data_IF_987267789770
#
_entry.id   IF_987267789770
#
_cell.length_a   1.000
_cell.length_b   1.000
_cell.length_c   1.000
_cell.angle_alpha   90.00
_cell.angle_beta   90.00
_cell.angle_gamma   90.00
#
_symmetry.space_group_name_H-M   'P 1'
#
loop_
_entity.id
_entity.type
_entity.pdbx_description
1 polymer ?
#
# COMPACT_ATOMS: atom_id res chain seq x y z
N UNK A 1 -46.49 -34.25 28.42
CA UNK A 1 -46.15 -34.55 26.62
C UNK A 1 -45.30 -33.56 26.36
N UNK A 2 -43.96 -33.78 26.42
CA UNK A 2 -42.96 -33.21 26.03
C UNK A 2 -42.73 -33.08 24.29
N UNK A 3 -42.67 -32.28 23.53
CA UNK A 3 -43.03 -32.32 22.20
C UNK A 3 -41.68 -32.15 22.30
N UNK A 4 -40.82 -32.88 21.98
CA UNK A 4 -39.59 -33.15 20.95
C UNK A 4 -39.32 -32.61 20.01
N UNK A 5 -38.73 -31.28 20.22
CA UNK A 5 -38.37 -30.31 18.82
C UNK A 5 -37.29 -31.23 17.48
N UNK A 6 -37.84 -31.98 16.77
CA UNK A 6 -37.05 -32.66 15.84
C UNK A 6 -36.79 -31.75 15.51
N UNK A 7 -34.80 -31.47 15.77
CA UNK A 7 -33.67 -30.83 15.05
C UNK A 7 -33.70 -30.51 13.15
N UNK A 8 -34.23 -30.38 12.31
CA UNK A 8 -34.37 -30.01 11.30
C UNK A 8 -33.19 -31.23 10.20
N UNK A 9 -33.57 -32.07 9.64
CA UNK A 9 -32.39 -33.30 9.31
C UNK A 9 -31.73 -32.20 8.41
N UNK A 10 -30.05 -31.98 8.44
CA UNK A 10 -29.56 -31.68 8.09
C UNK A 10 -29.16 -31.89 6.30
N UNK A 11 -29.94 -31.92 5.42
CA UNK A 11 -29.62 -32.87 3.87
C UNK A 11 -27.48 -32.80 3.72
N UNK A 12 -27.44 -33.80 3.90
CA UNK A 12 -25.78 -34.33 3.82
C UNK A 12 -25.77 -34.27 2.27
N UNK A 13 -24.58 -33.39 1.71
CA UNK A 13 -24.71 -33.32 0.45
C UNK A 13 -23.51 -34.48 0.50
N UNK A 14 -23.16 -34.77 -0.59
CA UNK A 14 -21.87 -36.36 -1.18
C UNK A 14 -21.12 -36.20 -0.34
N UNK A 15 -20.26 -36.91 0.42
CA UNK A 15 -18.67 -36.95 0.86
C UNK A 15 -17.88 -35.65 -0.28
N UNK A 16 -17.93 -36.15 -1.06
CA UNK A 16 -16.82 -35.21 -2.08
C UNK A 16 -17.17 -33.50 -1.98
N UNK A 17 -18.24 -33.00 -1.89
CA UNK A 17 -18.45 -31.58 -1.58
C UNK A 17 -18.68 -31.52 -0.48
N UNK A 18 -18.12 -32.27 0.65
CA UNK A 18 -17.52 -31.51 2.16
C UNK A 18 -16.31 -31.64 2.22
N UNK A 19 -15.54 -32.27 1.61
CA UNK A 19 -14.17 -32.01 0.91
C UNK A 19 -13.80 -30.78 0.29
N UNK A 20 -15.01 -30.49 -0.98
CA UNK A 20 -14.18 -29.40 -1.41
C UNK A 20 -14.77 -28.04 -0.51
N UNK A 21 -15.64 -27.87 0.40
CA UNK A 21 -16.22 -27.19 1.14
C UNK A 21 -15.18 -27.17 2.13
N UNK A 22 -14.43 -27.78 2.70
CA UNK A 22 -12.65 -27.72 3.45
C UNK A 22 -11.51 -27.74 2.76
N UNK A 23 -11.19 -27.97 1.61
CA UNK A 23 -10.77 -27.24 0.76
C UNK A 23 -10.72 -25.86 0.44
N UNK A 24 -12.18 -25.51 -0.21
CA UNK A 24 -12.39 -23.81 -0.45
C UNK A 24 -11.92 -23.23 0.94
N UNK A 25 -12.41 -23.53 2.10
CA UNK A 25 -11.89 -22.56 3.81
C UNK A 25 -10.67 -22.85 3.75
N UNK A 26 -9.75 -23.94 3.83
CA UNK A 26 -8.28 -23.50 3.97
C UNK A 26 -7.86 -22.87 2.96
N UNK A 27 -8.51 -22.84 2.04
CA UNK A 27 -7.72 -21.96 0.34
C UNK A 27 -7.76 -20.39 1.25
N UNK A 28 -9.55 -20.26 0.69
CA UNK A 28 -10.04 -18.08 1.49
C UNK A 28 -9.72 -18.30 2.37
N UNK A 29 -9.22 -19.22 3.56
CA UNK A 29 -8.62 -18.44 5.19
C UNK A 29 -7.09 -18.18 5.16
N UNK A 30 -6.31 -18.84 4.39
CA UNK A 30 -5.07 -18.62 3.71
C UNK A 30 -5.04 -16.99 3.09
N UNK A 31 -5.52 -17.03 2.07
CA UNK A 31 -5.35 -16.10 1.33
C UNK A 31 -5.63 -14.92 1.91
N UNK A 32 -6.99 -14.88 2.82
CA UNK A 32 -7.26 -13.24 3.60
C UNK A 32 -6.20 -13.41 4.80
N UNK A 33 -5.36 -14.07 5.47
CA UNK A 33 -4.56 -14.06 6.31
C UNK A 33 -3.40 -13.56 5.39
N UNK A 34 -2.89 -13.67 4.48
CA UNK A 34 -1.80 -13.58 3.86
C UNK A 34 -1.83 -12.00 3.72
N UNK A 35 -3.42 -11.80 2.60
CA UNK A 35 -3.38 -10.68 2.38
C UNK A 35 -3.42 -9.31 3.38
N UNK A 36 -3.92 -9.77 4.47
CA UNK A 36 -4.26 -8.73 5.74
C UNK A 36 -3.02 -8.65 6.34
N UNK A 37 -2.39 -9.82 6.35
CA UNK A 37 -1.00 -9.61 6.96
C UNK A 37 -0.05 -8.48 6.18
N UNK A 38 -0.22 -8.82 4.67
CA UNK A 38 0.73 -7.50 4.26
C UNK A 38 -0.19 -6.22 4.02
N UNK A 39 -0.93 -6.00 3.93
CA UNK A 39 -1.69 -4.82 4.30
C UNK A 39 -1.48 -4.39 5.80
N UNK A 40 -1.20 -5.04 6.63
CA UNK A 40 -1.44 -4.16 7.88
C UNK A 40 0.69 -4.05 8.40
N UNK A 41 0.88 -4.60 7.63
CA UNK A 41 2.57 -4.05 7.47
C UNK A 41 2.51 -2.77 7.01
N UNK A 42 1.32 -2.62 6.20
CA UNK A 42 1.76 -0.76 6.00
C UNK A 42 0.04 -0.20 5.99
N UNK A 43 -0.39 0.06 7.17
CA UNK A 43 -1.75 0.13 7.42
C UNK A 43 -1.88 1.66 6.11
N UNK A 44 -0.78 2.70 6.25
CA UNK A 44 -1.18 4.01 5.82
C UNK A 44 -0.70 3.71 4.58
N UNK A 45 -0.34 2.52 3.43
CA UNK A 45 -0.38 2.62 2.17
C UNK A 45 -2.17 2.38 1.83
N UNK A 46 -2.40 1.40 2.44
CA UNK A 46 -3.98 1.03 2.73
C UNK A 46 -4.87 2.32 3.00
N UNK A 47 -4.36 3.37 3.95
CA UNK A 47 -5.26 4.04 4.22
C UNK A 47 -5.18 5.56 2.55
N UNK A 48 -3.71 5.58 2.24
CA UNK A 48 -3.95 6.17 0.97
C UNK A 48 -4.95 5.90 -0.19
N UNK A 49 -5.11 4.71 -0.57
CA UNK A 49 -5.79 3.76 -1.21
C UNK A 49 -7.25 4.46 -1.16
N UNK A 50 -7.73 4.39 -0.13
CA UNK A 50 -8.74 4.69 0.53
C UNK A 50 -9.26 6.25 0.36
N UNK A 51 -8.28 6.92 0.60
CA UNK A 51 -8.51 8.25 0.58
C UNK A 51 -8.45 8.69 -1.16
N UNK A 52 -7.82 7.66 -2.07
CA UNK A 52 -8.00 8.17 -2.99
C UNK A 52 -8.87 7.95 -4.18
N UNK A 53 -9.52 6.77 -3.13
CA UNK A 53 -10.90 6.15 -3.85
C UNK A 53 -12.39 7.30 -3.24
N UNK A 54 -12.32 7.99 -2.23
CA UNK A 54 -12.99 8.60 -1.88
C UNK A 54 -13.02 9.59 -3.22
N UNK A 55 -12.27 10.52 -3.07
CA UNK A 55 -11.90 11.56 -3.40
C UNK A 55 -12.33 11.82 -5.14
N UNK A 56 -12.10 10.63 -5.66
CA UNK A 56 -12.16 10.00 -6.90
C UNK A 56 -13.88 10.12 -6.70
N UNK A 57 -14.54 9.16 -5.63
CA UNK A 57 -16.08 8.93 -5.85
C UNK A 57 -16.50 10.47 -5.34
N UNK A 58 -16.27 11.43 -4.89
CA UNK A 58 -16.48 12.64 -4.97
C UNK A 58 -16.61 13.48 -5.67
N UNK A 59 -15.36 13.02 -6.50
CA UNK A 59 -15.65 13.77 -7.84
C UNK A 59 -16.91 13.05 -9.31
N UNK A 60 -16.78 12.19 -9.35
CA UNK A 60 -17.78 11.17 -10.05
C UNK A 60 -19.00 11.19 -9.50
N UNK A 61 -19.49 11.03 -8.30
CA UNK A 61 -20.78 11.30 -7.92
C UNK A 61 -20.84 12.92 -7.16
N UNK A 62 -21.19 13.15 -8.10
CA UNK A 62 -21.02 15.08 -7.17
C UNK A 62 -22.57 15.42 -5.60
N UNK A 63 -23.27 14.27 -6.09
CA UNK A 63 -24.38 14.35 -5.01
C UNK A 63 -24.23 13.78 -3.58
N UNK A 64 -23.14 13.12 -3.96
CA UNK A 64 -22.28 12.83 -2.42
C UNK A 64 -21.20 12.98 -2.20
N UNK A 65 -21.04 14.17 -2.83
CA UNK A 65 -19.11 14.52 -2.75
C UNK A 65 -19.05 15.05 -1.15
N UNK A 66 -20.02 15.57 -0.56
CA UNK A 66 -19.90 15.58 0.96
C UNK A 66 -19.44 14.65 2.00
N UNK A 67 -20.57 13.44 1.86
CA UNK A 67 -20.40 12.33 2.22
C UNK A 67 -18.95 11.40 2.10
N UNK A 68 -18.44 11.54 1.12
CA UNK A 68 -17.19 10.95 0.54
C UNK A 68 -15.86 11.33 1.06
N UNK A 69 -15.83 12.86 1.32
CA UNK A 69 -15.04 14.20 1.81
C UNK A 69 -15.12 13.82 3.41
N UNK A 70 -16.03 13.44 3.88
CA UNK A 70 -16.44 13.63 5.53
C UNK A 70 -15.61 11.72 5.91
N UNK A 71 -15.55 11.57 4.85
CA UNK A 71 -15.06 9.34 5.09
C UNK A 71 -13.70 9.98 4.98
N UNK A 72 -12.89 10.79 4.76
CA UNK A 72 -11.36 11.32 4.31
C UNK A 72 -10.70 10.75 5.82
N UNK A 73 -10.73 11.87 7.00
CA UNK A 73 -10.49 11.61 8.60
C UNK A 73 -10.46 10.11 8.78
N UNK A 74 -11.76 9.27 8.14
CA UNK A 74 -11.40 7.88 9.27
C UNK A 74 -10.95 6.92 8.41
N UNK A 75 -9.83 7.16 7.05
CA UNK A 75 -9.33 6.47 6.16
C UNK A 75 -8.36 5.58 6.85
N UNK A 76 -7.39 6.31 7.90
CA UNK A 76 -6.34 5.27 8.60
C UNK A 76 -7.15 4.26 9.83
N UNK A 77 -8.20 5.03 10.23
CA UNK A 77 -9.05 3.94 11.15
C UNK A 77 -9.52 2.52 10.42
N UNK A 78 -10.27 3.23 9.60
CA UNK A 78 -10.83 2.12 8.34
C UNK A 78 -9.41 1.20 7.77
N UNK A 79 -8.55 1.66 7.44
CA UNK A 79 -7.50 1.02 6.59
C UNK A 79 -7.49 -0.43 7.88
N UNK A 80 -6.77 -0.11 9.30
CA UNK A 80 -6.30 -0.45 10.32
C UNK A 80 -7.68 -1.86 10.49
N UNK A 81 -8.60 -1.59 11.04
CA UNK A 81 -9.68 -2.04 11.20
C UNK A 81 -9.84 -3.29 9.79
N UNK A 82 -10.04 -2.90 8.50
CA UNK A 82 -10.07 -4.01 7.79
C UNK A 82 -9.24 -4.81 7.11
N UNK A 83 -7.86 -4.29 7.39
CA UNK A 83 -6.70 -5.04 7.27
C UNK A 83 -6.77 -6.09 8.79
N UNK A 84 -7.50 -5.55 9.98
CA UNK A 84 -7.10 -6.93 10.82
C UNK A 84 -8.42 -7.36 11.06
N UNK A 85 -9.30 -6.81 10.08
CA UNK A 85 -11.02 -7.72 9.73
C UNK A 85 -10.50 -8.88 8.95
N UNK A 86 -9.56 -8.71 7.93
CA UNK A 86 -8.99 -9.44 6.81
C UNK A 86 -8.66 -11.11 8.10
N UNK A 87 -7.44 -10.48 8.98
CA UNK A 87 -6.65 -11.64 9.11
C UNK A 87 -7.73 -12.17 10.41
N UNK A 88 -8.45 -11.82 10.78
CA UNK A 88 -8.91 -12.09 12.13
C UNK A 88 -9.94 -12.81 11.78
N UNK A 89 -11.12 -12.75 10.80
CA UNK A 89 -11.97 -13.28 9.66
C UNK A 89 -11.44 -14.97 9.12
N UNK A 90 -10.04 -14.42 8.40
CA UNK A 90 -9.18 -15.58 7.82
C UNK A 90 -9.20 -16.79 8.70
N UNK A 91 -8.07 -16.17 10.02
CA UNK A 91 -8.37 -16.97 11.24
C UNK A 91 -9.71 -17.65 12.16
N UNK A 92 -10.44 -17.16 11.84
CA UNK A 92 -11.46 -17.04 12.35
C UNK A 92 -12.06 -18.64 11.53
N UNK A 93 -12.13 -18.14 9.97
CA UNK A 93 -12.41 -19.62 9.05
C UNK A 93 -11.85 -20.77 9.12
N UNK A 94 -10.83 -20.72 9.10
CA UNK A 94 -9.45 -21.94 9.90
C UNK A 94 -10.08 -22.19 11.28
N UNK A 95 -9.96 -21.80 12.20
CA UNK A 95 -10.32 -22.24 13.71
C UNK A 95 -11.93 -22.74 13.36
N UNK A 96 -12.84 -22.43 12.38
CA UNK A 96 -13.88 -23.06 12.88
C UNK A 96 -14.95 -21.84 13.90
N UNK A 97 -14.59 -21.04 14.07
CA UNK A 97 -14.81 -19.88 15.33
C UNK A 97 -16.49 -19.56 14.48
N UNK A 98 -17.73 -19.82 15.30
CA UNK A 98 -18.70 -19.21 14.81
C UNK A 98 -19.13 -18.84 12.99
N UNK A 99 -18.53 -20.18 12.45
CA UNK A 99 -19.26 -20.41 11.72
C UNK A 99 -19.93 -19.72 10.47
N UNK A 100 -20.96 -19.36 10.61
CA UNK A 100 -22.16 -18.47 9.98
C UNK A 100 -21.98 -17.15 10.33
N UNK A 101 -21.12 -16.63 11.38
CA UNK A 101 -20.65 -15.06 11.31
C UNK A 101 -19.84 -14.79 10.87
N UNK A 102 -18.24 -15.72 10.83
CA UNK A 102 -17.69 -14.99 9.80
C UNK A 102 -17.79 -15.12 8.30
N UNK A 103 -18.51 -15.93 7.98
CA UNK A 103 -18.65 -16.30 6.41
C UNK A 103 -18.96 -15.18 5.65
N UNK A 104 -20.21 -14.38 6.79
CA UNK A 104 -21.23 -13.61 6.49
C UNK A 104 -20.39 -12.17 6.26
N UNK A 105 -19.36 -12.19 7.31
CA UNK A 105 -18.70 -11.13 7.35
C UNK A 105 -17.98 -10.80 6.33
N UNK A 106 -17.21 -12.13 6.05
CA UNK A 106 -15.93 -11.93 4.92
C UNK A 106 -16.96 -11.91 3.81
N UNK A 107 -18.31 -12.56 3.33
CA UNK A 107 -18.68 -11.95 2.58
C UNK A 107 -18.91 -10.45 2.28
N UNK A 108 -19.33 -9.77 3.26
CA UNK A 108 -19.82 -8.60 2.93
C UNK A 108 -18.19 -7.47 2.71
N UNK A 109 -17.47 -8.24 3.39
CA UNK A 109 -15.68 -7.31 3.40
C UNK A 109 -15.21 -8.06 1.57
N UNK A 110 -14.94 -8.86 1.21
CA UNK A 110 -14.93 -9.09 -0.25
C UNK A 110 -15.62 -7.99 -1.01
N UNK A 111 -16.59 -8.17 -0.87
CA UNK A 111 -17.77 -7.41 -1.89
C UNK A 111 -17.69 -6.29 -1.48
N UNK A 112 -17.27 -5.50 -0.49
CA UNK A 112 -17.05 -3.88 -0.65
C UNK A 112 -15.34 -4.00 -1.51
N UNK A 113 -14.46 -4.42 -0.85
CA UNK A 113 -13.10 -4.64 -1.68
C UNK A 113 -13.41 -5.51 -3.39
N UNK A 114 -14.45 -6.12 -3.77
CA UNK A 114 -14.87 -6.46 -4.96
C UNK A 114 -15.16 -5.18 -5.86
N UNK A 115 -16.21 -3.80 -5.03
CA UNK A 115 -16.27 -3.18 -5.78
C UNK A 115 -15.25 -1.95 -5.92
N UNK A 116 -14.60 -1.88 -4.84
CA UNK A 116 -13.36 -1.24 -4.87
C UNK A 116 -12.34 -1.51 -6.38
N UNK A 117 -11.82 -2.65 -6.44
CA UNK A 117 -11.37 -3.42 -7.78
C UNK A 117 -12.31 -3.26 -9.06
N UNK A 118 -13.52 -3.53 -9.27
CA UNK A 118 -14.46 -3.62 -10.23
C UNK A 118 -14.63 -1.56 -10.77
N UNK A 119 -14.33 -0.77 -9.47
CA UNK A 119 -14.06 0.68 -9.84
C UNK A 119 -12.72 0.97 -10.57
N UNK A 120 -11.48 0.85 -10.14
CA UNK A 120 -10.62 0.85 -10.50
C UNK A 120 -10.26 0.34 -12.18
N UNK A 121 -10.92 -1.05 -12.42
CA UNK A 121 -10.86 -1.65 -13.24
C UNK A 121 -11.41 -1.37 -14.83
N UNK A 122 -12.46 -0.94 -14.31
CA UNK A 122 -13.66 -0.21 -15.39
C UNK A 122 -13.29 1.33 -15.70
N UNK A 123 -12.99 2.21 -14.73
CA UNK A 123 -12.60 3.58 -14.70
C UNK A 123 -11.25 4.00 -15.21
N UNK A 124 -10.34 3.01 -14.60
CA UNK A 124 -8.84 3.36 -15.17
C UNK A 124 -8.11 4.24 -14.14
N UNK A 125 -9.30 4.36 -13.17
CA UNK A 125 -8.99 5.45 -12.19
C UNK A 125 -7.60 5.48 -10.95
N UNK A 126 -7.42 4.37 -10.50
CA UNK A 126 -6.42 3.60 -9.54
C UNK A 126 -5.78 2.98 -9.81
N UNK A 127 -4.16 2.78 -10.64
CA UNK A 127 -3.75 1.38 -11.04
C UNK A 127 -3.30 0.25 -10.04
N UNK A 128 -3.47 0.87 -8.94
CA UNK A 128 -2.73 -0.02 -7.73
C UNK A 128 -4.01 -0.53 -6.92
N UNK A 129 -4.90 -1.24 -6.98
CA UNK A 129 -5.99 -1.48 -6.21
C UNK A 129 -5.40 -1.79 -4.55
N UNK A 130 -4.29 -2.01 -4.27
CA UNK A 130 -4.32 -2.37 -2.75
C UNK A 130 -3.84 -3.59 -1.82
N UNK A 131 -4.83 -4.62 -3.14
CA UNK A 131 -5.16 -5.83 -2.13
C UNK A 131 -3.67 -6.70 -1.44
N UNK A 132 -2.59 -6.49 -1.99
CA UNK A 132 -1.95 -6.83 -0.91
C UNK A 132 -0.41 -6.25 -0.79
N UNK A 133 -1.15 -5.03 -0.78
CA UNK A 133 -0.06 -3.84 -0.14
C UNK A 133 0.65 -3.40 -1.39
N UNK A 134 2.06 -2.82 -0.90
CA UNK A 134 2.96 -2.30 -2.26
C UNK A 134 3.84 -3.50 -2.50
N UNK A 135 3.64 -4.82 -1.70
CA UNK A 135 4.47 -6.30 -2.06
C UNK A 135 4.01 -6.95 -3.40
N UNK A 136 2.76 -6.73 -3.74
CA UNK A 136 2.29 -7.43 -5.42
C UNK A 136 1.11 -6.39 -5.94
N UNK A 137 1.78 -5.46 -6.85
CA UNK A 137 1.40 -4.52 -7.37
C UNK A 137 0.66 -5.68 -8.52
N UNK A 138 -0.75 -6.10 -8.27
CA UNK A 138 -1.33 -7.06 -9.13
C UNK A 138 -2.43 -5.75 -10.10
N UNK A 139 -2.15 -5.90 -11.74
CA UNK A 139 -3.30 -5.17 -12.52
C UNK A 139 -4.80 -4.98 -11.97
N UNK A 140 -5.44 -3.75 -12.45
CA UNK A 140 -6.68 -3.81 -11.68
C UNK A 140 -7.96 -5.43 -12.27
N UNK A 141 -7.69 -5.38 -13.53
CA UNK A 141 -8.11 -6.56 -13.96
C UNK A 141 -8.14 -7.87 -13.02
N UNK A 142 -6.75 -8.39 -13.06
CA UNK A 142 -6.32 -9.33 -12.08
C UNK A 142 -6.43 -9.49 -10.43
N UNK A 143 -6.48 -8.19 -10.16
CA UNK A 143 -7.19 -7.78 -8.60
C UNK A 143 -8.65 -8.04 -8.57
N UNK A 144 -9.73 -7.80 -9.62
CA UNK A 144 -10.88 -7.97 -9.65
C UNK A 144 -11.25 -9.24 -9.89
N UNK A 145 -11.06 -9.87 -10.90
CA UNK A 145 -10.99 -11.41 -11.09
C UNK A 145 -10.65 -12.65 -9.81
N UNK A 146 -9.76 -12.23 -9.18
CA UNK A 146 -9.35 -12.63 -7.99
C UNK A 146 -10.61 -12.60 -6.48
N UNK A 147 -11.06 -11.56 -6.72
CA UNK A 147 -11.70 -11.37 -5.78
C UNK A 147 -13.09 -11.83 -5.86
N UNK A 148 -13.24 -11.69 -7.39
CA UNK A 148 -14.82 -12.58 -7.58
C UNK A 148 -14.31 -13.93 -7.24
N UNK A 149 -13.68 -14.47 -7.51
CA UNK A 149 -13.08 -15.97 -7.37
C UNK A 149 -13.35 -16.49 -5.99
N UNK A 150 -12.63 -15.48 -5.08
CA UNK A 150 -12.73 -15.72 -3.44
C UNK A 150 -14.32 -15.54 -2.86
N UNK A 151 -14.86 -14.25 -4.09
CA UNK A 151 -16.57 -14.20 -3.46
C UNK A 151 -17.34 -15.54 -4.27
N UNK A 152 -17.07 -16.08 -5.06
CA UNK A 152 -17.88 -17.49 -5.30
C UNK A 152 -17.17 -18.69 -4.34
N UNK A 153 -15.78 -18.72 -4.31
CA UNK A 153 -15.67 -19.64 -3.01
C UNK A 153 -16.35 -19.39 -1.75
N UNK A 154 -16.50 -18.23 -1.34
CA UNK A 154 -17.15 -17.63 -0.24
C UNK A 154 -18.73 -18.36 -0.30
N UNK A 155 -19.43 -17.93 -1.12
CA UNK A 155 -20.58 -18.39 -1.60
C UNK A 155 -21.14 -19.77 -1.41
N UNK A 156 -19.84 -20.55 -1.56
CA UNK A 156 -19.92 -21.82 -1.92
C UNK A 156 -20.03 -22.45 -0.32
N UNK A 157 -18.99 -21.77 0.36
CA UNK A 157 -19.18 -21.98 2.26
C UNK A 157 -20.01 -21.64 2.78
N UNK A 158 -20.91 -20.57 2.15
CA UNK A 158 -22.21 -20.49 2.80
C UNK A 158 -23.09 -21.21 2.48
N UNK A 159 -23.28 -21.36 1.59
CA UNK A 159 -24.55 -22.94 1.00
C UNK A 159 -23.76 -24.00 2.06
N UNK A 160 -22.67 -24.40 2.32
CA UNK A 160 -22.13 -25.32 3.41
C UNK A 160 -22.48 -25.43 4.81
N UNK A 161 -22.11 -24.49 5.40
CA UNK A 161 -21.87 -23.28 6.72
C UNK A 161 -22.31 -23.93 7.96
N UNK A 162 -24.08 -24.75 7.54
CA UNK A 162 -24.96 -25.30 8.66
C UNK A 162 -23.85 -26.53 9.31
N UNK A 163 -22.96 -27.52 7.91
CA UNK A 163 -22.34 -28.40 8.30
C UNK A 163 -21.05 -28.40 8.81
N UNK A 164 -20.06 -27.07 9.52
CA UNK A 164 -19.84 -26.68 10.18
C UNK A 164 -19.72 -26.88 11.43
N UNK A 165 -19.22 -28.08 11.87
CA UNK A 165 -18.84 -27.69 13.56
C UNK A 165 -18.37 -26.37 14.30
N UNK A 166 -19.37 -25.57 15.10
CA UNK A 166 -18.21 -24.46 15.71
C UNK A 166 -17.73 -25.42 16.86
N UNK A 167 -16.19 -25.24 16.71
CA UNK A 167 -15.18 -24.88 17.93
C UNK A 167 -15.46 -23.71 18.53
N UNK A 168 -14.73 -24.25 20.29
CA UNK A 168 -14.71 -23.20 21.18
C UNK A 168 -12.78 -22.35 20.77
N UNK A 169 -12.99 -22.17 19.91
CA UNK A 169 -11.56 -21.21 19.54
C UNK A 169 -11.34 -20.21 19.75
N UNK A 170 -12.55 -19.73 20.69
CA UNK A 170 -12.67 -18.24 20.87
C UNK A 170 -11.10 -17.46 21.56
N UNK A 171 -10.49 -18.48 22.34
CA UNK A 171 -9.22 -17.95 23.02
C UNK A 171 -7.70 -17.33 21.40
N UNK A 172 -7.84 -18.41 20.13
CA UNK A 172 -6.97 -18.24 19.06
C UNK A 172 -7.66 -16.77 18.65
N UNK A 173 -8.89 -16.48 18.47
CA UNK A 173 -9.43 -15.03 17.58
C UNK A 173 -8.86 -14.46 18.68
N UNK A 174 -9.01 -14.47 19.65
CA UNK A 174 -8.50 -13.09 20.61
C UNK A 174 -7.14 -13.09 20.75
N UNK A 175 -6.42 -13.93 20.83
CA UNK A 175 -4.83 -13.92 20.64
C UNK A 175 -4.69 -12.97 19.07
N UNK A 176 -5.32 -13.30 17.77
CA UNK A 176 -5.46 -13.24 16.55
C UNK A 176 -5.44 -11.18 16.54
N UNK A 177 -6.63 -11.24 17.30
CA UNK A 177 -7.04 -9.78 17.45
C UNK A 177 -5.99 -8.68 18.20
N UNK A 178 -5.09 -9.19 19.11
CA UNK A 178 -4.25 -8.78 19.77
C UNK A 178 -2.82 -8.35 18.93
N UNK A 179 -2.34 -9.61 18.68
CA UNK A 179 -1.39 -9.45 17.40
C UNK A 179 -1.76 -8.25 16.37
N UNK A 180 -2.65 -8.37 16.04
CA UNK A 180 -3.32 -7.76 14.60
C UNK A 180 -3.13 -6.04 14.89
N UNK A 181 -3.93 -6.21 16.39
CA UNK A 181 -3.87 -4.85 16.62
C UNK A 181 -2.47 -4.12 17.23
N UNK A 182 -1.90 -4.85 18.06
CA UNK A 182 -0.62 -4.31 18.26
C UNK A 182 0.68 -3.83 16.95
N UNK A 183 0.87 -5.12 15.81
CA UNK A 183 1.11 -4.98 14.76
C UNK A 183 0.64 -3.87 14.13
N UNK A 184 -0.59 -3.29 13.62
CA UNK A 184 -1.31 -2.32 12.95
C UNK A 184 -0.53 -1.00 13.75
N UNK A 185 -0.53 -0.84 15.16
CA UNK A 185 -0.40 0.62 16.29
C UNK A 185 0.95 0.51 15.62
N UNK A 186 1.48 -0.33 15.75
CA UNK A 186 3.50 -0.27 15.94
C UNK A 186 2.98 0.13 14.19
N UNK A 187 3.30 -0.52 13.38
CA UNK A 187 3.42 -0.29 12.00
C UNK A 187 2.86 1.46 11.64
N UNK A 188 1.63 1.92 12.33
CA UNK A 188 1.52 3.55 12.02
C UNK A 188 2.26 4.37 12.71
N UNK A 189 3.12 3.94 14.07
CA UNK A 189 3.58 4.70 15.15
C UNK A 189 5.29 4.53 14.93
N UNK A 190 5.79 3.78 13.97
CA UNK A 190 6.99 3.17 14.19
C UNK A 190 7.85 2.90 12.36
N UNK A 191 6.83 3.25 11.99
CA UNK A 191 7.11 2.56 10.00
C UNK A 191 6.37 1.38 10.26
N UNK A 192 6.20 0.71 9.14
CA UNK A 192 6.50 -0.97 8.34
C UNK A 192 7.28 -1.32 8.91
N UNK A 193 7.60 -2.40 9.67
CA UNK A 193 8.19 -3.37 9.99
C UNK A 193 9.30 -3.67 8.92
N UNK A 194 8.77 -3.89 7.93
CA UNK A 194 9.50 -4.39 6.49
C UNK A 194 9.15 -3.35 5.37
N UNK A 195 9.88 -2.54 4.91
CA UNK A 195 9.83 -1.66 3.82
C UNK A 195 9.87 -2.37 2.77
N UNK A 196 9.16 -2.63 1.93
CA UNK A 196 9.20 -2.86 0.20
C UNK A 196 8.88 -2.39 -0.89
N UNK A 197 9.39 -0.88 -0.04
CA UNK A 197 8.83 0.04 -1.01
C UNK A 197 10.31 0.63 -1.50
N UNK A 198 10.55 1.29 -2.98
CA UNK A 198 11.76 1.81 -3.76
C UNK A 198 12.36 2.22 -3.03
N UNK A 199 12.30 2.90 -2.01
CA UNK A 199 12.97 3.90 -1.00
C UNK A 199 13.57 3.17 0.18
N UNK A 200 13.15 2.12 -0.04
CA UNK A 200 13.80 0.97 1.25
C UNK A 200 15.52 1.45 1.54
N UNK A 201 15.50 1.19 3.52
CA UNK A 201 16.70 1.01 3.27
C UNK A 201 17.82 0.63 2.73
N UNK A 202 19.39 0.98 2.29
CA UNK A 202 20.08 0.19 1.44
C UNK A 202 19.54 -0.10 0.56
N UNK A 203 18.59 0.47 -0.17
CA UNK A 203 18.34 0.41 -1.22
C UNK A 203 18.73 2.45 -2.03
N UNK A 204 19.41 1.82 -3.40
CA UNK A 204 20.03 3.28 -4.57
C UNK A 204 18.96 4.03 -5.29
N UNK A 205 18.59 4.95 -5.28
CA UNK A 205 17.43 5.87 -5.60
C UNK A 205 17.79 6.25 -6.95
N UNK A 206 19.35 6.63 -7.40
CA UNK A 206 19.63 6.40 -9.26
C UNK A 206 19.99 5.27 -9.57
N UNK A 207 19.87 3.99 -9.07
CA UNK A 207 19.84 2.67 -9.38
C UNK A 207 18.62 2.50 -9.79
N UNK A 208 18.13 2.77 -8.67
CA UNK A 208 15.97 2.33 -8.85
C UNK A 208 15.51 3.37 -10.13
N UNK A 209 15.87 4.29 -10.64
CA UNK A 209 15.70 5.18 -11.67
C UNK A 209 16.01 4.35 -12.78
N UNK A 210 17.16 3.50 -12.94
CA UNK A 210 17.20 2.36 -14.43
C UNK A 210 16.25 1.25 -14.73
N UNK A 211 16.29 1.00 -15.96
CA UNK A 211 16.13 -0.13 -16.39
C UNK A 211 17.09 -1.45 -15.72
N UNK A 212 16.32 -2.32 -15.05
CA UNK A 212 17.28 -3.65 -15.01
C UNK A 212 17.64 -4.49 -15.88
N UNK A 213 17.22 -3.59 -17.07
CA UNK A 213 17.86 -4.45 -18.13
C UNK A 213 17.45 -3.40 -19.58
N UNK A 214 18.30 -3.78 -20.28
CA UNK A 214 17.87 -2.76 -22.36
C UNK A 214 16.10 -3.56 -22.23
N UNK A 215 15.40 -2.70 -22.17
CA UNK A 215 14.21 -2.92 -22.00
C UNK A 215 14.09 -3.12 -24.18
N UNK A 216 13.41 -4.80 -24.19
CA UNK A 216 12.95 -5.30 -25.23
C UNK A 216 11.21 -4.75 -25.60
N UNK A 217 11.51 -4.93 -27.32
CA UNK A 217 10.02 -4.74 -27.58
C UNK A 217 9.53 -5.28 -28.92
N UNK A 218 8.09 -5.78 -28.98
CA UNK A 218 8.19 -6.86 -30.06
C UNK A 218 7.14 -5.72 -30.70
N UNK A 219 6.91 -5.68 -32.25
CA UNK A 219 6.18 -5.10 -32.94
C UNK A 219 5.17 -6.19 -33.33
N UNK A 220 4.04 -5.53 -33.05
CA UNK A 220 2.55 -6.69 -33.30
C UNK A 220 2.01 -6.07 -34.61
N UNK A 221 2.43 -6.64 -36.12
CA UNK A 221 1.91 -6.38 -37.10
C UNK A 221 0.42 -7.29 -37.66
N UNK A 222 0.17 -6.64 -38.60
CA UNK A 222 -1.52 -7.41 -38.80
C UNK A 222 -0.97 -7.13 -40.37
N UNK A 223 -1.39 -8.45 -41.01
CA UNK A 223 -1.16 -8.72 -42.25
C UNK A 223 -2.63 -9.89 -42.61
N UNK A 224 -3.55 -9.85 -43.70
CA UNK A 224 -4.45 -10.13 -43.78
C UNK A 224 -5.57 -10.75 -42.41
N UNK A 225 -5.49 -9.69 -41.85
CA UNK A 225 -6.95 -9.72 -40.73
C UNK A 225 -5.82 -11.32 -39.33
N UNK A 226 -4.58 -11.56 -39.70
CA UNK A 226 -3.67 -12.20 -38.75
C UNK A 226 -2.49 -11.37 -38.10
N UNK A 227 -2.59 -11.29 -37.11
CA UNK A 227 -1.35 -10.64 -36.14
C UNK A 227 0.47 -11.32 -35.85
N UNK A 228 1.22 -10.87 -36.66
CA UNK A 228 2.42 -11.40 -36.18
C UNK A 228 3.43 -10.77 -35.29
N UNK A 229 4.03 -10.99 -34.63
CA UNK A 229 5.04 -10.78 -33.55
C UNK A 229 6.34 -10.61 -34.28
N UNK A 230 6.99 -9.46 -34.18
CA UNK A 230 8.59 -9.52 -34.66
C UNK A 230 9.72 -8.79 -34.04
N UNK A 231 10.65 -9.03 -33.16
CA UNK A 231 11.36 -7.96 -32.74
C UNK A 231 11.95 -7.09 -33.46
N UNK A 232 12.31 -7.19 -34.97
CA UNK A 232 12.46 -5.65 -34.91
C UNK A 232 11.20 -5.25 -36.43
N UNK A 233 11.35 -3.92 -36.68
CA UNK A 233 10.08 -3.44 -37.51
C UNK A 233 10.53 -3.92 -38.61
N UNK A 234 9.40 -4.99 -39.51
CA UNK A 234 9.65 -5.49 -40.71
C UNK A 234 9.69 -4.26 -41.75
N UNK A 235 10.76 -4.72 -42.44
CA UNK A 235 10.63 -3.87 -44.00
C UNK A 235 9.54 -4.01 -44.89
N UNK A 236 8.48 -5.43 -45.16
CA UNK A 236 7.96 -5.76 -45.74
C UNK A 236 6.43 -4.57 -45.58
N UNK A 237 6.36 -3.62 -46.20
CA UNK A 237 5.39 -2.90 -46.46
C UNK A 237 3.89 -3.10 -46.48
N UNK A 238 3.61 -4.93 -46.48
CA UNK A 238 2.21 -5.19 -46.23
C UNK A 238 1.38 -5.47 -44.92
N UNK A 239 2.55 -5.40 -44.03
CA UNK A 239 2.20 -5.39 -42.72
C UNK A 239 1.78 -3.99 -42.39
N UNK A 240 0.30 -4.09 -41.39
CA UNK A 240 0.28 -3.05 -40.53
C UNK A 240 0.30 -3.13 -39.29
N UNK A 241 1.07 -1.88 -38.86
CA UNK A 241 1.18 -1.99 -37.33
C UNK A 241 0.19 -1.82 -36.73
N UNK A 242 0.48 -2.77 -35.84
CA UNK A 242 -1.14 -2.21 -34.69
C UNK A 242 -0.52 -1.51 -33.22
N UNK A 243 0.08 -2.91 -32.80
CA UNK A 243 0.78 -1.81 -31.37
C UNK A 243 2.32 -2.41 -31.10
N UNK A 244 3.23 -2.06 -30.25
CA UNK A 244 4.72 -2.11 -29.75
C UNK A 244 4.26 -2.69 -28.26
N UNK A 245 4.42 -4.01 -27.60
CA UNK A 245 5.08 -4.57 -26.81
C UNK A 245 5.60 -4.72 -26.06
N UNK A 246 6.32 -4.03 -24.95
CA UNK A 246 7.24 -4.47 -23.91
C UNK A 246 7.00 -5.95 -23.14
N UNK A 247 8.26 -6.71 -23.56
CA UNK A 247 8.02 -8.36 -23.89
C UNK A 247 8.73 -8.02 -22.33
N UNK A 248 10.07 -7.70 -21.56
CA UNK A 248 10.33 -7.07 -20.13
C UNK A 248 9.63 -6.37 -19.52
N UNK A 249 8.30 -6.23 -19.04
CA UNK A 249 7.56 -5.03 -18.17
C UNK A 249 8.57 -4.91 -16.93
N UNK A 250 9.19 -6.74 -16.25
CA UNK A 250 9.78 -6.45 -15.37
C UNK A 250 10.83 -5.44 -15.34
N UNK A 251 11.87 -4.97 -16.54
CA UNK A 251 12.83 -4.03 -16.94
C UNK A 251 12.41 -2.77 -16.30
N UNK A 252 11.31 -2.60 -16.43
CA UNK A 252 11.25 -1.27 -16.22
C UNK A 252 12.22 -0.31 -14.79
N UNK A 253 12.42 0.70 -15.01
CA UNK A 253 13.07 1.41 -13.66
C UNK A 253 11.92 1.17 -12.34
N UNK A 254 12.27 1.53 -11.13
CA UNK A 254 11.23 0.90 -9.79
C UNK A 254 11.04 2.21 -9.32
N UNK A 255 12.05 3.46 -10.01
CA UNK A 255 11.53 4.34 -9.65
C UNK A 255 11.64 5.56 -10.48
N UNK A 256 10.28 6.07 -11.26
CA UNK A 256 9.80 6.51 -12.18
C UNK A 256 9.49 8.22 -12.13
N UNK A 257 8.95 9.02 -11.14
CA UNK A 257 8.64 10.18 -10.42
C UNK A 257 9.83 10.70 -9.72
N UNK A 258 10.60 10.22 -9.14
CA UNK A 258 11.52 11.18 -8.63
C UNK A 258 12.10 12.54 -8.88
N UNK A 259 11.70 13.14 -8.51
CA UNK A 259 12.23 14.96 -9.02
C UNK A 259 12.31 15.36 -7.76
N UNK A 260 13.34 16.21 -7.63
CA UNK A 260 13.56 17.36 -6.31
C UNK A 260 13.55 18.74 -7.16
N UNK A 261 12.76 19.88 -6.68
CA UNK A 261 13.00 21.18 -7.87
C UNK A 261 12.86 22.40 -6.76
N UNK A 262 12.81 23.74 -6.90
CA UNK A 262 12.35 24.68 -6.60
C UNK A 262 12.46 25.96 -7.37
N UNK A 263 12.05 27.07 -7.73
CA UNK A 263 11.74 27.79 -8.30
C UNK A 263 13.36 28.44 -9.04
N UNK A 264 14.24 27.90 -9.02
CA UNK A 264 15.94 28.11 -9.60
C UNK A 264 15.91 27.32 -10.33
N UNK A 265 15.24 26.00 -10.16
CA UNK A 265 15.27 24.82 -11.66
C UNK A 265 15.25 23.20 -10.57
N UNK A 266 15.56 22.35 -11.31
CA UNK A 266 15.61 20.96 -11.08
C UNK A 266 16.95 20.84 -9.94
N UNK A 267 16.63 19.98 -8.69
CA UNK A 267 17.97 19.79 -8.06
C UNK A 267 18.03 18.29 -7.74
N UNK A 268 17.50 17.68 -8.53
CA UNK A 268 17.27 15.45 -8.48
C UNK A 268 18.82 15.44 -8.68
N UNK A 269 19.60 15.62 -9.30
CA UNK A 269 21.14 14.64 -9.28
C UNK A 269 22.07 15.01 -8.03
N UNK A 270 21.58 16.63 -7.41
CA UNK A 270 22.66 17.08 -5.89
C UNK A 270 21.98 16.11 -5.25
N UNK A 271 20.48 15.81 -5.03
CA UNK A 271 20.16 14.48 -4.02
C UNK A 271 20.94 13.43 -3.94
N UNK A 272 21.45 13.15 -5.06
CA UNK A 272 22.48 12.08 -5.10
C UNK A 272 24.06 12.10 -4.59
N UNK A 273 24.12 13.38 -4.42
CA UNK A 273 25.93 13.96 -3.73
C UNK A 273 25.86 14.00 -2.73
N UNK A 274 26.90 13.35 -2.04
CA UNK A 274 27.34 13.33 -0.66
C UNK A 274 26.51 13.05 0.69
N UNK A 275 26.20 13.40 1.60
CA UNK A 275 25.56 13.14 2.72
C UNK A 275 24.11 13.94 2.85
N UNK A 276 22.92 13.66 3.15
CA UNK A 276 21.87 14.56 2.64
C UNK A 276 20.93 14.37 4.03
N UNK A 277 20.58 14.41 5.09
CA UNK A 277 19.18 14.45 5.85
C UNK A 277 18.18 15.01 5.14
N UNK A 278 17.15 14.47 4.65
CA UNK A 278 15.90 14.89 4.20
C UNK A 278 14.63 14.72 5.14
N UNK A 279 14.60 16.09 5.88
CA UNK A 279 12.97 16.02 7.30
C UNK A 279 11.70 15.74 5.53
N UNK A 280 10.92 14.86 5.55
CA UNK A 280 9.84 15.07 4.69
C UNK A 280 8.52 15.50 5.45
N UNK A 281 8.18 16.67 4.84
CA UNK A 281 6.92 17.16 5.67
C UNK A 281 5.84 17.11 4.04
N UNK A 282 5.00 16.18 4.27
CA UNK A 282 3.72 16.07 3.55
C UNK A 282 2.70 16.86 3.42
N UNK A 283 2.58 17.86 4.22
CA UNK A 283 1.60 18.35 4.64
C UNK A 283 1.80 19.38 5.77
N UNK A 284 1.08 19.89 6.24
CA UNK A 284 1.27 21.17 7.52
C UNK A 284 0.05 21.00 8.57
N UNK A 285 -0.90 20.17 7.93
CA UNK A 285 -2.28 20.64 8.71
C UNK A 285 -2.19 19.21 9.64
N UNK A 286 -1.72 18.09 9.02
CA UNK A 286 -1.83 16.87 9.46
C UNK A 286 -0.03 16.47 9.97
N UNK A 287 0.02 17.33 11.39
CA UNK A 287 1.87 17.38 11.68
C UNK A 287 1.92 16.84 13.15
N UNK A 288 2.79 16.23 13.13
CA UNK A 288 2.68 16.44 14.80
C UNK A 288 3.52 16.80 15.00
N UNK A 289 3.33 18.33 16.06
CA UNK A 289 4.22 18.97 16.31
C UNK A 289 5.07 19.03 17.29
N UNK A 290 4.97 18.33 18.30
CA UNK A 290 5.54 17.45 19.64
C UNK A 290 6.59 17.21 18.95
N UNK A 291 7.14 16.48 18.05
CA UNK A 291 7.92 15.83 17.87
C UNK A 291 9.32 16.97 16.84
N UNK A 292 8.39 17.92 16.52
CA UNK A 292 9.74 18.98 15.87
C UNK A 292 10.68 19.41 16.42
N UNK A 293 10.85 19.36 18.03
CA UNK A 293 11.61 19.72 19.26
C UNK A 293 13.07 19.10 18.61
N UNK A 294 12.50 17.63 18.57
CA UNK A 294 13.53 16.30 18.64
C UNK A 294 14.67 16.70 17.08
N UNK A 295 13.41 16.84 16.23
CA UNK A 295 14.45 16.84 14.60
C UNK A 295 14.74 18.46 14.48
N UNK A 296 14.71 19.04 14.97
CA UNK A 296 15.70 20.02 15.60
C UNK A 296 16.80 20.12 16.38
N UNK A 297 16.71 19.23 16.88
CA UNK A 297 18.05 19.13 18.24
C UNK A 297 18.40 18.25 17.41
N UNK A 298 18.19 16.92 16.53
CA UNK A 298 18.95 16.37 15.60
C UNK A 298 19.85 17.01 14.19
N UNK A 299 19.27 18.29 13.94
CA UNK A 299 19.40 19.20 12.98
C UNK A 299 20.86 20.17 13.57
N UNK A 300 20.58 20.48 14.50
CA UNK A 300 21.63 21.47 15.35
C UNK A 300 22.73 20.40 15.73
N UNK A 301 22.44 19.01 16.28
CA UNK A 301 23.70 18.28 16.16
C UNK A 301 24.41 18.13 15.06
N UNK A 302 24.15 18.10 14.26
CA UNK A 302 24.45 17.76 12.90
C UNK A 302 25.36 18.80 12.24
N UNK A 303 25.21 19.89 13.01
CA UNK A 303 26.36 21.16 12.30
C UNK A 303 27.81 21.05 12.18
N UNK A 304 28.30 21.24 11.35
CA UNK A 304 30.02 20.95 11.40
C UNK A 304 29.98 19.49 10.89
N UNK A 305 28.91 18.52 10.71
CA UNK A 305 29.27 17.03 10.12
C UNK A 305 29.42 17.37 8.78
N UNK A 306 29.85 16.21 8.27
CA UNK A 306 29.77 16.24 6.52
C UNK A 306 28.41 15.91 6.20
N UNK A 307 27.18 15.82 6.91
CA UNK A 307 25.64 15.43 6.74
C UNK A 307 25.10 17.18 6.70
N UNK A 308 24.41 17.43 5.57
CA UNK A 308 23.64 18.74 5.48
C UNK A 308 22.20 18.18 5.55
N UNK A 309 21.64 18.75 5.76
CA UNK A 309 20.14 18.91 6.95
C UNK A 309 19.09 19.80 4.98
N UNK A 310 18.03 19.61 4.71
CA UNK A 310 17.00 20.05 4.09
C UNK A 310 15.54 19.27 4.36
N UNK A 311 14.62 20.31 4.15
CA UNK A 311 13.10 19.78 3.62
C UNK A 311 12.81 19.60 2.64
N UNK A 312 12.09 18.14 2.40
CA UNK A 312 11.29 18.14 1.13
C UNK A 312 9.63 18.25 1.35
N UNK A 313 9.14 18.87 0.36
CA UNK A 313 7.57 19.05 0.73
C UNK A 313 6.89 19.35 -0.35
N UNK A 314 5.76 18.63 -0.49
CA UNK A 314 4.73 18.90 -1.72
C UNK A 314 3.57 19.99 -1.71
N UNK A 315 3.90 20.97 -0.18
CA UNK A 315 2.74 21.88 0.31
C UNK A 315 3.40 23.00 -0.62
N UNK A 316 2.08 24.35 -0.45
CA UNK A 316 3.02 25.57 -1.39
C UNK A 316 4.17 26.08 -0.56
N UNK A 317 4.43 27.20 -0.94
CA UNK A 317 5.55 28.01 -0.30
C UNK A 317 5.42 29.06 0.77
N UNK A 318 3.96 29.57 0.69
CA UNK A 318 3.63 30.49 2.13
C UNK A 318 3.27 29.40 3.00
N UNK A 319 2.79 27.98 2.73
CA UNK A 319 2.84 27.08 3.86
C UNK A 319 4.26 26.97 4.52
N UNK A 320 5.16 26.34 3.69
CA UNK A 320 6.34 25.81 4.08
C UNK A 320 7.47 26.81 4.93
N UNK A 321 7.14 28.55 4.33
CA UNK A 321 7.91 29.50 4.80
C UNK A 321 7.00 29.73 6.02
N UNK A 322 5.60 29.61 6.25
CA UNK A 322 5.55 29.70 7.79
C UNK A 322 5.39 29.12 8.86
N UNK A 323 5.17 27.23 7.96
CA UNK A 323 5.79 26.32 8.85
C UNK A 323 7.22 26.31 9.68
N UNK A 324 8.34 26.34 8.83
CA UNK A 324 9.63 27.00 9.19
C UNK A 324 9.45 27.84 9.85
N UNK A 325 9.05 29.32 10.29
CA UNK A 325 9.15 30.04 11.20
C UNK A 325 8.35 29.83 12.54
N UNK A 326 7.23 29.14 12.55
CA UNK A 326 6.47 28.73 13.41
C UNK A 326 7.53 27.93 14.42
N UNK A 327 7.95 26.91 13.66
CA UNK A 327 8.53 25.69 14.20
C UNK A 327 10.58 26.39 14.47
N UNK A 328 11.17 27.10 13.90
CA UNK A 328 11.99 27.78 14.14
C UNK A 328 13.22 26.77 13.22
N UNK A 329 12.65 26.31 11.96
CA UNK A 329 13.42 25.59 10.88
C UNK A 329 13.79 26.31 10.10
N UNK A 330 13.85 28.13 10.25
CA UNK A 330 13.88 28.92 8.73
C UNK A 330 15.55 28.75 8.35
N UNK A 331 16.81 27.94 9.11
CA UNK A 331 18.03 28.17 8.61
C UNK A 331 18.10 26.10 7.86
N UNK A 332 17.18 25.66 7.57
CA UNK A 332 16.66 24.60 6.88
C UNK A 332 16.55 24.55 5.67
N UNK A 333 17.37 25.00 4.47
CA UNK A 333 16.62 24.99 2.99
C UNK A 333 15.47 24.17 2.64
N UNK A 334 14.61 24.27 2.23
CA UNK A 334 13.37 23.41 1.55
C UNK A 334 13.66 22.93 -0.06
N UNK A 335 12.91 21.93 -0.40
CA UNK A 335 13.02 22.06 -1.70
C UNK A 335 11.40 21.12 -2.44
N UNK A 336 10.56 21.40 -3.60
CA UNK A 336 9.82 20.46 -3.59
C UNK A 336 9.87 19.34 -4.18
N UNK A 337 9.14 18.48 -3.87
CA UNK A 337 8.84 17.28 -4.46
C UNK A 337 7.28 16.86 -4.58
N UNK A 338 6.58 16.08 -5.13
CA UNK A 338 5.49 15.19 -5.92
C UNK A 338 5.04 14.16 -4.33
N UNK A 339 3.86 14.38 -4.46
CA UNK A 339 3.00 14.22 -2.63
C UNK A 339 3.09 13.03 -2.96
N UNK A 340 2.64 11.97 -4.29
CA UNK A 340 2.72 10.93 -3.74
C UNK A 340 3.99 10.20 -3.50
N UNK A 341 4.94 10.95 -4.24
CA UNK A 341 6.57 10.48 -4.06
C UNK A 341 6.80 10.22 -2.49
N UNK A 342 6.96 11.78 -2.21
CA UNK A 342 6.47 12.00 -0.10
C UNK A 342 6.03 11.27 0.08
N UNK A 343 4.60 10.69 -0.12
CA UNK A 343 3.80 9.53 0.33
C UNK A 343 4.99 8.36 0.66
N UNK A 344 5.65 8.01 -0.76
CA UNK A 344 5.89 6.37 -1.09
C UNK A 344 7.27 6.68 -0.58
N UNK A 345 7.98 7.77 -0.19
CA UNK A 345 9.30 7.47 0.33
C UNK A 345 9.01 7.69 2.35
N UNK A 346 7.91 8.38 2.50
CA UNK A 346 7.65 8.47 4.22
C UNK A 346 6.58 8.47 4.38
N UNK A 347 6.33 7.56 5.54
CA UNK A 347 4.29 7.21 6.17
C UNK A 347 4.29 8.20 6.83
N UNK A 348 5.04 8.69 7.78
CA UNK A 348 5.43 9.62 9.11
C UNK A 348 5.17 11.04 8.04
N UNK A 349 4.39 11.76 9.24
CA UNK A 349 4.49 13.54 8.72
C UNK A 349 4.75 13.91 9.98
N UNK A 350 5.69 15.03 10.49
CA UNK A 350 7.09 14.52 9.76
C UNK A 350 7.64 13.35 9.49
N UNK A 351 9.01 13.12 8.52
CA UNK A 351 9.89 12.08 9.07
C UNK A 351 11.21 12.29 8.87
N UNK A 352 12.12 11.50 8.88
CA UNK A 352 13.52 11.52 8.67
C UNK A 352 14.43 10.75 7.54
N UNK A 353 15.09 11.47 6.65
CA UNK A 353 15.20 10.03 5.57
C UNK A 353 16.66 10.53 5.33
N UNK A 354 17.93 9.69 5.68
CA UNK A 354 19.28 9.62 5.03
C UNK A 354 19.65 9.01 4.03
N UNK A 355 20.33 9.94 3.09
CA UNK A 355 20.76 9.67 1.73
C UNK A 355 22.52 9.58 1.94
N UNK A 356 23.11 8.83 1.09
CA UNK A 356 24.70 9.07 1.17
C UNK A 356 24.74 8.27 -0.21
N UNK A 357 25.02 9.52 -0.98
CA UNK A 357 25.25 9.58 -2.51
C UNK A 357 24.14 8.90 -3.27
N UNK A 358 23.01 9.10 -2.84
CA UNK A 358 21.77 8.41 -3.63
C UNK A 358 21.92 7.07 -3.17
N UNK A 359 22.10 6.92 -1.90
CA UNK A 359 22.18 5.14 -1.09
C UNK A 359 20.94 5.99 0.26
N UNK A 360 19.71 4.89 0.45
CA UNK A 360 19.01 4.88 1.46
C UNK A 360 19.99 4.48 2.88
N UNK A 361 19.83 5.42 3.91
CA UNK A 361 20.96 4.90 5.14
C UNK A 361 20.21 4.51 5.92
N UNK A 362 19.17 5.33 6.18
CA UNK A 362 17.94 5.58 7.31
C UNK A 362 16.94 5.84 7.03
N UNK A 363 15.85 5.38 7.37
CA UNK A 363 14.47 6.16 7.67
C UNK A 363 13.82 6.56 9.39
N UNK A 364 12.96 7.15 9.51
CA UNK A 364 12.59 7.06 11.01
C UNK A 364 11.17 7.62 10.92
N UNK A 365 10.26 7.33 11.76
CA UNK A 365 8.98 7.96 12.07
C UNK A 365 9.54 8.70 13.01
N UNK A 366 8.45 10.26 13.19
CA UNK A 366 8.91 11.22 14.18
C UNK A 366 8.88 10.75 15.79
N UNK A 367 8.47 9.78 16.15
CA UNK A 367 8.33 9.17 17.53
C UNK A 367 10.12 8.31 17.30
N UNK A 368 10.33 8.36 16.48
CA UNK A 368 11.86 7.24 16.31
C UNK A 368 12.79 8.21 15.98
N UNK A 369 12.56 9.55 16.28
CA UNK A 369 14.01 10.58 15.48
C UNK A 369 15.32 10.08 16.28
N UNK A 370 16.40 10.21 15.23
CA UNK A 370 17.75 9.42 15.75
C UNK A 370 18.05 10.73 16.73
N UNK A 371 19.76 10.48 16.98
CA UNK A 371 20.28 11.37 17.53
C UNK A 371 21.04 11.89 16.28
N UNK A 372 21.98 12.39 16.75
CA UNK A 372 23.35 12.65 15.59
C UNK A 372 24.29 12.19 15.29
N UNK A 373 24.45 11.38 16.62
CA UNK A 373 25.59 10.47 16.65
C UNK A 373 25.53 9.13 16.26
N UNK A 374 24.20 8.66 15.80
CA UNK A 374 23.49 7.95 15.31
C UNK A 374 23.21 7.78 13.76
N UNK A 375 22.94 9.31 13.19
CA UNK A 375 23.23 9.18 11.60
C UNK A 375 24.48 9.39 10.78
N UNK A 376 25.78 10.08 12.07
CA UNK A 376 26.61 10.19 11.83
C UNK A 376 27.35 8.80 11.75
N UNK A 377 27.12 7.76 12.63
CA UNK A 377 27.56 6.35 12.50
C UNK A 377 26.80 5.52 11.11
N UNK A 378 25.89 5.87 10.46
CA UNK A 378 25.29 5.51 9.25
C UNK A 378 25.83 5.88 8.21
N UNK A 379 26.43 7.17 8.14
CA UNK A 379 26.93 7.77 7.13
C UNK A 379 28.45 7.37 6.72
N UNK A 380 29.00 6.65 7.95
CA UNK A 380 30.44 6.20 7.14
C UNK A 380 30.41 5.01 7.00
#
# INVERSE_FOLDING_TARGET
>A
MNASTAQPKVKTGTPPMLIAARIARILVGIVFIFSGLIKLNDPVGTQIKFEEYFEVFAQDLPFMHDFFMALVPFTLAMSVLFCAAEVILGVALLASYKPKVTVWLLFFLITFFTFLTFYSAYFDRVTDCGCFGDAIKLKPWTSFTKDIVLMVLILFIIGHRNRLRSRNTGWLVGITIVLTLALGIYAVQFLPPIDMLPYAVGKSIPAGMKPSEPMRYEYVMEKDGKTAEFEQYPTDQSYKFKEMVLVNPNAKPKITDYRIWNDEGDFTQQTFEGKKLFIIVKNTTDIDAGSLPAIRALVEGLKGSAVTAYILTSTSDDEIKAFRKEFQLETIPYYKADATVLKTIMRSNPGTWLLDNGVVKGKWHFNSTPDAAEVISLSK
#
